data_IF_152670196698
#
_entry.id   IF_152670196698
#
_cell.length_a   1.000
_cell.length_b   1.000
_cell.length_c   1.000
_cell.angle_alpha   90.00
_cell.angle_beta   90.00
_cell.angle_gamma   90.00
#
_symmetry.space_group_name_H-M   'P 1'
#
loop_
_entity.id
_entity.type
_entity.pdbx_description
1 polymer ?
#
# COMPACT_ATOMS: atom_id res chain seq x y z
N UNK A 1 32.33 -32.65 3.48
CA UNK A 1 32.94 -31.11 2.23
C UNK A 1 32.06 -31.93 0.69
N UNK A 2 30.91 -31.68 0.02
CA UNK A 2 30.32 -32.30 -0.80
C UNK A 2 30.47 -31.39 -1.78
N UNK A 3 31.29 -31.55 -2.98
CA UNK A 3 31.36 -31.20 -4.07
C UNK A 3 30.37 -31.20 -4.89
N UNK A 4 29.78 -29.92 -4.51
CA UNK A 4 28.18 -29.70 -5.54
C UNK A 4 28.64 -29.44 -6.94
N UNK A 5 28.36 -30.39 -7.98
CA UNK A 5 28.24 -30.03 -9.15
C UNK A 5 27.53 -28.94 -9.41
N UNK A 6 27.42 -26.70 -9.47
CA UNK A 6 27.42 -25.99 -9.72
C UNK A 6 27.33 -24.95 -10.82
N UNK A 7 26.59 -25.19 -11.10
CA UNK A 7 26.84 -24.18 -12.88
C UNK A 7 26.33 -22.37 -12.35
N UNK A 8 27.45 -21.87 -12.17
CA UNK A 8 27.52 -20.67 -11.82
C UNK A 8 26.75 -19.40 -11.81
N UNK A 9 26.06 -19.56 -13.52
CA UNK A 9 25.02 -18.87 -13.79
C UNK A 9 23.73 -19.00 -13.05
N UNK A 10 23.49 -20.59 -12.79
CA UNK A 10 22.03 -21.11 -12.97
C UNK A 10 22.58 -20.72 -11.25
N UNK A 11 23.39 -20.89 -9.74
CA UNK A 11 23.58 -20.64 -8.53
C UNK A 11 22.96 -19.02 -8.44
N UNK A 12 23.00 -18.17 -9.67
CA UNK A 12 22.83 -16.53 -9.21
C UNK A 12 21.86 -16.69 -9.75
N UNK A 13 21.39 -16.82 -10.50
CA UNK A 13 19.56 -17.18 -10.97
C UNK A 13 18.75 -17.50 -9.67
N UNK A 14 19.05 -18.57 -8.83
CA UNK A 14 18.26 -19.21 -8.06
C UNK A 14 18.98 -18.39 -6.83
N UNK A 15 19.99 -17.46 -6.28
CA UNK A 15 19.88 -16.28 -5.58
C UNK A 15 19.04 -15.22 -5.58
N UNK A 16 19.24 -14.58 -7.01
CA UNK A 16 18.42 -14.08 -7.34
C UNK A 16 16.78 -14.16 -7.05
N UNK A 17 16.36 -15.45 -7.53
CA UNK A 17 14.75 -15.21 -7.05
C UNK A 17 14.42 -15.72 -4.89
N UNK A 18 16.06 -16.14 -4.61
CA UNK A 18 15.28 -16.24 -2.75
C UNK A 18 15.41 -14.91 -2.33
N UNK A 19 16.23 -14.01 -2.69
CA UNK A 19 15.73 -12.27 -2.22
C UNK A 19 14.89 -12.29 -2.11
N UNK A 20 13.38 -12.56 -3.24
CA UNK A 20 12.34 -11.79 -2.98
C UNK A 20 11.46 -12.63 -1.93
N UNK A 21 10.33 -11.75 -1.37
CA UNK A 21 9.62 -12.09 -0.09
C UNK A 21 9.01 -13.37 -0.33
N UNK A 22 9.07 -14.40 0.27
CA UNK A 22 7.84 -15.32 0.03
C UNK A 22 8.25 -16.33 -0.41
N UNK A 23 9.46 -16.22 -1.38
CA UNK A 23 10.16 -17.41 -2.20
C UNK A 23 11.55 -17.96 -1.52
N UNK A 24 11.51 -19.35 -1.15
CA UNK A 24 12.14 -20.37 -0.21
C UNK A 24 13.21 -20.99 -1.41
N UNK A 25 14.65 -21.04 -0.90
CA UNK A 25 15.22 -22.04 -1.57
C UNK A 25 15.04 -23.24 -2.85
N UNK A 26 13.77 -23.64 -2.16
CA UNK A 26 13.36 -25.04 -3.16
C UNK A 26 12.54 -23.98 -4.66
N UNK A 27 11.94 -23.66 -4.23
CA UNK A 27 10.63 -22.13 -5.29
C UNK A 27 11.33 -22.01 -5.81
N UNK A 28 12.51 -21.02 -5.56
CA UNK A 28 13.78 -20.06 -6.13
C UNK A 28 14.24 -21.21 -7.20
N UNK A 29 15.00 -22.95 -7.04
CA UNK A 29 15.32 -23.44 -7.42
C UNK A 29 14.31 -23.96 -8.66
N UNK A 30 13.31 -24.58 -8.40
CA UNK A 30 12.15 -24.64 -9.38
C UNK A 30 12.14 -23.52 -10.48
N UNK A 31 11.58 -21.98 -9.67
CA UNK A 31 11.74 -21.28 -11.00
C UNK A 31 13.15 -20.69 -11.65
N UNK A 32 14.02 -21.11 -11.41
CA UNK A 32 15.44 -21.07 -12.10
C UNK A 32 15.40 -21.70 -12.96
N UNK A 33 14.89 -23.39 -12.83
CA UNK A 33 15.31 -24.77 -13.68
C UNK A 33 14.08 -24.02 -15.05
N UNK A 34 12.75 -23.75 -14.42
CA UNK A 34 12.08 -23.35 -15.22
C UNK A 34 12.13 -22.37 -16.20
N UNK A 35 13.15 -21.33 -16.00
CA UNK A 35 13.82 -20.28 -16.58
C UNK A 35 14.45 -21.28 -18.21
N UNK A 36 15.59 -22.00 -17.58
CA UNK A 36 16.30 -22.63 -18.39
C UNK A 36 15.14 -23.75 -19.62
N UNK A 37 14.28 -23.43 -19.61
CA UNK A 37 13.26 -24.27 -20.08
C UNK A 37 12.62 -23.35 -21.44
N UNK A 38 12.37 -22.07 -20.62
CA UNK A 38 11.55 -20.91 -21.74
C UNK A 38 12.70 -20.59 -22.80
N UNK A 39 11.81 -20.10 -24.09
CA UNK A 39 12.81 -19.59 -25.22
C UNK A 39 13.39 -18.45 -25.53
N UNK A 40 14.01 -17.77 -25.70
CA UNK A 40 15.02 -16.32 -25.76
C UNK A 40 14.48 -15.46 -25.50
N UNK A 41 13.23 -15.73 -26.29
CA UNK A 41 12.28 -14.67 -26.22
C UNK A 41 11.37 -13.96 -25.29
N UNK A 42 10.93 -15.55 -24.68
CA UNK A 42 10.67 -15.66 -23.40
C UNK A 42 11.28 -14.97 -22.24
N UNK A 43 12.27 -15.21 -21.98
CA UNK A 43 13.19 -14.77 -20.97
C UNK A 43 13.31 -13.44 -21.17
N UNK A 44 13.65 -12.78 -22.57
CA UNK A 44 13.56 -11.74 -22.81
C UNK A 44 12.66 -10.55 -22.84
N UNK A 45 11.49 -11.33 -22.86
CA UNK A 45 10.11 -10.50 -22.56
C UNK A 45 9.85 -10.18 -20.96
N UNK A 46 10.63 -11.44 -20.38
CA UNK A 46 10.62 -11.47 -18.56
C UNK A 46 11.61 -10.05 -18.23
N UNK A 47 12.36 -10.24 -18.64
CA UNK A 47 13.91 -9.17 -18.49
C UNK A 47 12.85 -7.54 -18.91
N UNK A 48 12.55 -7.40 -19.97
CA UNK A 48 12.26 -6.73 -20.35
C UNK A 48 11.03 -5.74 -19.95
N UNK A 49 10.28 -6.77 -19.00
CA UNK A 49 8.85 -6.24 -18.11
C UNK A 49 9.71 -6.24 -16.83
N UNK A 50 10.48 -6.33 -16.30
CA UNK A 50 11.15 -6.34 -14.77
C UNK A 50 12.06 -4.64 -15.08
N UNK A 51 12.66 -4.69 -15.62
CA UNK A 51 13.49 -3.29 -15.99
C UNK A 51 12.49 -1.86 -16.30
N UNK A 52 11.05 -2.30 -17.12
CA UNK A 52 10.54 -1.44 -17.73
C UNK A 52 9.35 -0.93 -16.44
N UNK A 53 8.94 -2.14 -15.72
CA UNK A 53 8.78 -1.72 -14.01
C UNK A 53 9.51 -0.76 -13.33
N UNK A 54 10.67 -1.01 -12.89
CA UNK A 54 11.48 -0.99 -12.45
C UNK A 54 11.83 1.34 -12.66
N UNK A 55 11.90 0.90 -13.97
CA UNK A 55 12.35 2.42 -14.53
C UNK A 55 11.48 2.95 -14.76
N UNK A 56 10.00 2.70 -14.94
CA UNK A 56 8.69 3.87 -15.52
C UNK A 56 8.08 3.76 -14.49
N UNK A 57 7.98 3.11 -13.21
CA UNK A 57 7.05 2.74 -12.15
C UNK A 57 7.61 4.05 -11.15
N UNK A 58 7.03 5.11 -11.08
CA UNK A 58 7.54 5.76 -9.85
C UNK A 58 6.45 6.55 -9.26
N UNK A 59 6.62 7.88 -7.96
CA UNK A 59 5.62 8.54 -7.05
C UNK A 59 4.66 9.25 -8.17
N UNK A 60 3.43 9.63 -8.04
CA UNK A 60 2.86 10.69 -8.52
C UNK A 60 3.09 11.57 -7.50
N UNK A 61 3.23 12.85 -8.38
CA UNK A 61 3.53 14.06 -7.89
C UNK A 61 2.65 14.75 -6.67
N UNK A 62 1.35 14.49 -6.60
CA UNK A 62 -0.04 15.03 -6.33
C UNK A 62 -0.06 13.88 -4.92
N UNK A 63 -0.85 12.37 -5.11
CA UNK A 63 -1.22 11.63 -4.04
C UNK A 63 0.07 10.58 -3.83
N UNK A 64 1.16 11.13 -4.28
CA UNK A 64 2.35 9.56 -4.15
C UNK A 64 2.36 8.22 -3.72
N UNK A 65 0.64 7.93 -5.17
CA UNK A 65 0.66 6.41 -5.54
C UNK A 65 1.42 6.17 -6.60
N UNK A 66 1.20 4.91 -6.85
CA UNK A 66 2.17 4.44 -8.08
C UNK A 66 2.09 4.67 -9.24
N UNK A 67 2.46 5.15 -10.49
CA UNK A 67 1.99 5.35 -11.96
C UNK A 67 3.17 5.58 -12.30
N UNK A 68 2.70 5.43 -14.12
CA UNK A 68 4.29 5.25 -14.96
C UNK A 68 4.17 6.98 -15.91
N UNK A 69 3.23 8.16 -15.14
CA UNK A 69 2.97 9.25 -15.79
C UNK A 69 3.53 10.26 -14.16
N UNK A 70 3.06 11.87 -14.61
CA UNK A 70 3.28 12.32 -14.01
C UNK A 70 2.31 12.75 -12.42
N UNK A 71 1.09 12.44 -13.29
CA UNK A 71 0.06 12.07 -12.43
C UNK A 71 -0.67 10.53 -13.01
N UNK A 72 -0.90 10.25 -11.52
CA UNK A 72 -1.55 8.68 -11.42
C UNK A 72 -2.92 8.65 -12.49
N UNK A 73 -4.04 7.90 -12.56
CA UNK A 73 -4.64 7.87 -13.50
C UNK A 73 -6.18 8.25 -12.43
N UNK A 74 -6.21 8.55 -11.20
CA UNK A 74 -7.07 9.34 -10.20
C UNK A 74 -7.06 10.61 -10.54
N UNK A 75 -6.12 11.14 -10.10
CA UNK A 75 -5.48 12.49 -10.59
C UNK A 75 -5.33 13.26 -11.25
N UNK A 76 -5.57 12.73 -12.08
CA UNK A 76 -6.00 12.84 -13.30
C UNK A 76 -7.32 13.38 -13.82
N UNK A 77 -8.11 12.59 -13.07
CA UNK A 77 -9.82 12.30 -13.71
C UNK A 77 -10.28 13.53 -12.86
N UNK A 78 -10.86 14.50 -14.04
CA UNK A 78 -11.14 15.04 -13.08
C UNK A 78 -13.33 15.27 -12.52
N UNK A 79 -13.28 14.20 -13.12
CA UNK A 79 -14.71 13.65 -11.94
C UNK A 79 -14.71 13.71 -10.66
N UNK A 80 -13.31 13.38 -10.24
CA UNK A 80 -12.90 12.73 -8.95
C UNK A 80 -13.42 14.08 -8.02
N UNK A 81 -13.89 13.52 -7.00
CA UNK A 81 -13.83 14.96 -6.12
C UNK A 81 -12.83 14.92 -5.15
N UNK A 82 -12.08 15.88 -5.52
CA UNK A 82 -10.57 16.70 -4.71
C UNK A 82 -10.79 17.56 -3.56
N UNK A 83 -12.08 17.42 -2.50
CA UNK A 83 -12.44 17.92 -1.64
C UNK A 83 -12.65 17.12 -0.33
N UNK A 84 -12.34 15.57 -0.76
CA UNK A 84 -12.10 14.56 -0.23
C UNK A 84 -10.99 14.20 -0.50
N UNK A 85 -9.70 13.34 0.96
CA UNK A 85 -8.90 13.12 0.79
C UNK A 85 -8.60 11.62 1.31
N UNK A 86 -8.61 10.19 0.61
CA UNK A 86 -8.68 8.91 1.28
C UNK A 86 -7.01 8.86 1.70
N UNK A 87 -6.33 8.82 3.08
CA UNK A 87 -4.70 8.58 2.82
C UNK A 87 -4.84 7.52 3.69
N UNK A 88 -4.12 6.28 2.62
CA UNK A 88 -3.81 5.29 3.19
C UNK A 88 -2.25 4.50 3.49
N UNK A 89 -1.95 2.99 3.74
CA UNK A 89 -0.62 2.99 4.36
C UNK A 89 0.42 2.90 2.71
N UNK A 90 -0.59 1.80 2.00
CA UNK A 90 0.83 1.04 0.80
C UNK A 90 -0.59 1.26 -0.25
N UNK A 91 -0.14 1.25 -1.67
CA UNK A 91 -0.68 1.98 -2.62
C UNK A 91 -1.26 0.35 -3.22
N UNK A 92 -1.32 -1.00 -2.80
CA UNK A 92 -2.37 -1.71 -2.28
C UNK A 92 -3.21 -1.26 -2.14
N UNK A 93 -3.45 -0.88 -0.97
CA UNK A 93 -4.80 -0.57 -0.40
C UNK A 93 -5.42 0.03 -1.28
N UNK A 94 -4.68 1.33 -1.94
CA UNK A 94 -5.85 2.01 -3.56
C UNK A 94 -6.29 1.31 -3.92
N UNK A 95 -5.84 0.55 -4.72
CA UNK A 95 -6.10 -0.70 -5.69
C UNK A 95 -7.35 -1.70 -4.41
N UNK A 96 -7.41 -1.83 -3.77
CA UNK A 96 -8.62 -2.55 -2.69
C UNK A 96 -9.59 -1.65 -2.48
N UNK A 97 -9.67 -0.11 -2.19
CA UNK A 97 -10.49 0.80 -2.39
C UNK A 97 -10.96 1.25 -3.47
N UNK A 98 -10.77 1.24 -4.79
CA UNK A 98 -11.11 1.04 -5.67
C UNK A 98 -12.29 -0.25 -6.32
N UNK A 99 -11.55 -1.18 -5.61
CA UNK A 99 -12.56 -2.18 -6.02
C UNK A 99 -13.85 -2.33 -6.25
N UNK A 100 -13.96 -1.33 -4.91
CA UNK A 100 -15.56 -1.36 -4.47
C UNK A 100 -16.39 -0.35 -5.50
N UNK A 101 -15.87 0.69 -6.28
CA UNK A 101 -16.14 1.34 -6.83
C UNK A 101 -17.37 2.15 -6.33
N UNK A 102 -17.31 2.77 -5.06
CA UNK A 102 -18.27 3.30 -4.35
C UNK A 102 -17.25 4.55 -3.98
N UNK A 103 -16.45 4.63 -3.69
CA UNK A 103 -15.47 6.11 -3.33
C UNK A 103 -15.06 6.48 -4.68
N UNK A 104 -15.49 8.20 -4.89
CA UNK A 104 -15.23 8.84 -6.05
C UNK A 104 -14.32 10.26 -5.35
N UNK A 105 -13.66 10.15 -4.23
CA UNK A 105 -12.50 11.10 -3.70
C UNK A 105 -11.06 10.55 -4.40
N UNK A 106 -10.39 11.76 -3.76
CA UNK A 106 -8.83 11.15 -4.40
C UNK A 106 -8.19 10.40 -2.98
N UNK A 107 -7.07 9.63 -3.25
CA UNK A 107 -5.76 9.29 -2.33
C UNK A 107 -4.79 9.69 -2.17
N UNK A 108 -4.44 9.19 -1.10
CA UNK A 108 -2.69 9.93 -0.37
C UNK A 108 -2.34 8.34 0.26
N UNK A 109 -0.85 7.94 -0.57
CA UNK A 109 -0.24 7.18 -0.22
C UNK A 109 0.72 7.38 1.00
N UNK A 110 0.67 6.97 2.12
CA UNK A 110 1.88 7.23 2.43
C UNK A 110 3.22 6.59 2.91
N UNK A 111 3.48 5.00 1.93
CA UNK A 111 4.29 4.45 2.01
C UNK A 111 4.90 3.86 2.86
N UNK A 112 3.70 3.51 3.94
CA UNK A 112 4.11 3.27 5.38
C UNK A 112 3.45 3.54 6.86
N UNK A 113 3.88 3.21 7.79
CA UNK A 113 3.30 3.34 8.93
C UNK A 113 3.83 3.91 9.55
N UNK A 114 4.16 4.92 11.17
CA UNK A 114 4.90 5.09 11.99
C UNK A 114 5.01 3.76 12.56
N UNK A 115 6.46 3.41 12.99
CA UNK A 115 6.80 2.38 13.81
C UNK A 115 8.04 2.11 14.37
N UNK A 116 8.02 2.86 15.78
CA UNK A 116 9.20 2.57 16.60
C UNK A 116 10.02 1.65 16.55
N UNK A 117 9.80 0.50 16.41
CA UNK A 117 10.17 -1.14 16.51
C UNK A 117 11.06 -1.46 15.12
N UNK A 118 10.42 -0.88 13.82
CA UNK A 118 11.43 -0.57 12.73
C UNK A 118 11.99 0.75 12.71
N UNK A 119 12.53 1.28 13.27
CA UNK A 119 12.96 3.16 13.53
C UNK A 119 12.46 3.75 12.25
N UNK A 120 10.85 3.25 11.98
CA UNK A 120 10.41 4.53 10.82
C UNK A 120 9.82 5.78 11.55
N UNK A 121 10.11 6.91 10.56
CA UNK A 121 9.80 8.20 11.60
C UNK A 121 8.85 8.64 10.71
N UNK A 122 8.17 9.78 10.92
CA UNK A 122 7.43 10.69 10.19
C UNK A 122 7.93 10.98 8.94
N UNK A 123 9.03 11.30 8.99
CA UNK A 123 9.95 11.77 8.26
C UNK A 123 10.21 10.75 6.87
N UNK A 124 9.99 9.93 7.33
CA UNK A 124 10.58 8.56 6.40
C UNK A 124 8.73 8.39 5.10
N UNK A 125 8.03 8.89 5.81
CA UNK A 125 6.49 8.99 5.10
C UNK A 125 6.35 10.17 4.65
N UNK A 126 5.43 10.07 3.27
CA UNK A 126 5.02 11.14 2.25
C UNK A 126 3.65 11.85 3.38
N UNK A 127 4.00 12.40 4.70
CA UNK A 127 3.19 13.17 5.30
C UNK A 127 3.18 14.54 5.09
N UNK A 128 4.67 14.85 4.78
CA UNK A 128 4.95 16.24 4.10
C UNK A 128 3.62 16.87 2.82
N UNK A 129 4.17 15.73 1.80
CA UNK A 129 3.41 16.09 0.74
C UNK A 129 1.93 16.13 1.22
N UNK A 130 1.21 15.18 1.68
CA UNK A 130 -0.05 15.29 2.44
C UNK A 130 -0.47 16.95 2.81
N UNK A 131 0.73 17.32 3.96
CA UNK A 131 -0.13 18.44 4.79
C UNK A 131 -0.15 19.59 3.33
N UNK A 132 0.89 19.36 2.35
CA UNK A 132 1.48 20.41 1.21
C UNK A 132 -0.01 20.57 0.63
N UNK A 133 -0.98 19.44 0.23
CA UNK A 133 -2.30 19.33 0.00
C UNK A 133 -3.21 20.21 0.52
N UNK A 134 -3.18 20.27 1.72
CA UNK A 134 -4.09 20.76 2.44
C UNK A 134 -3.92 22.33 2.95
N UNK A 135 -2.89 22.95 2.47
CA UNK A 135 -2.79 23.98 3.12
C UNK A 135 -3.46 24.90 1.63
N UNK A 136 -3.92 24.33 0.49
CA UNK A 136 -5.03 25.14 -0.73
C UNK A 136 -6.45 25.61 -0.12
N UNK A 137 -6.91 24.89 1.22
CA UNK A 137 -8.39 25.31 1.38
C UNK A 137 -9.26 24.48 1.03
N UNK A 138 -8.96 23.87 -0.21
CA UNK A 138 -9.82 23.23 -1.05
C UNK A 138 -10.30 21.43 -0.67
N UNK A 139 -9.88 21.38 0.43
CA UNK A 139 -9.91 19.90 1.16
C UNK A 139 -10.63 20.01 2.32
N UNK A 140 -12.20 19.09 2.29
CA UNK A 140 -12.89 19.17 3.53
C UNK A 140 -12.84 18.28 4.47
N UNK A 141 -13.03 16.98 3.54
CA UNK A 141 -12.52 15.65 4.53
C UNK A 141 -11.01 15.10 3.97
N UNK A 142 -10.33 14.64 5.18
CA UNK A 142 -9.75 14.10 5.41
C UNK A 142 -9.53 12.36 5.74
N UNK A 143 -9.90 11.16 4.99
CA UNK A 143 -10.25 9.97 5.88
C UNK A 143 -8.98 9.24 5.84
N UNK A 144 -8.84 8.80 6.98
CA UNK A 144 -8.05 7.87 7.67
C UNK A 144 -8.50 6.49 7.25
N UNK A 145 -7.54 5.87 6.21
CA UNK A 145 -8.01 4.67 5.82
C UNK A 145 -6.15 3.64 5.76
N UNK A 146 -5.34 4.13 7.09
CA UNK A 146 -4.76 2.96 7.39
C UNK A 146 -5.01 1.67 7.85
N UNK A 147 -4.38 0.56 8.58
CA UNK A 147 -4.77 -0.21 9.02
C UNK A 147 -4.99 -0.21 10.35
N UNK A 148 -5.27 -1.26 10.69
CA UNK A 148 -6.77 -0.95 12.44
C UNK A 148 -5.22 -1.91 13.36
N UNK A 149 -4.10 -1.88 12.90
CA UNK A 149 -2.71 -2.15 13.95
C UNK A 149 -2.53 -0.87 14.36
N UNK A 150 -1.61 -1.38 15.16
CA UNK A 150 -1.14 -0.02 16.32
C UNK A 150 -0.51 0.40 15.66
N UNK A 151 0.62 0.13 14.64
CA UNK A 151 1.45 1.23 13.86
C UNK A 151 0.28 2.29 13.12
N UNK A 152 -0.65 1.53 12.46
CA UNK A 152 -1.57 2.39 11.45
C UNK A 152 -2.20 3.26 12.51
N UNK A 153 -2.96 2.44 13.73
CA UNK A 153 -3.91 3.77 14.71
C UNK A 153 -3.09 5.13 15.22
N UNK A 154 -2.18 4.64 15.44
CA UNK A 154 -0.51 5.43 16.38
C UNK A 154 -0.57 7.03 14.86
N UNK A 155 -0.33 6.45 13.25
CA UNK A 155 -0.22 7.29 12.08
C UNK A 155 -1.47 8.04 12.09
N UNK A 156 -2.77 7.08 12.12
CA UNK A 156 -3.64 8.12 12.02
C UNK A 156 -3.65 8.82 12.77
N UNK A 157 -3.72 8.64 14.26
CA UNK A 157 -3.50 10.00 15.01
C UNK A 157 -2.63 10.57 14.91
N UNK A 158 -1.32 10.62 14.77
CA UNK A 158 -0.33 11.60 14.92
C UNK A 158 -0.55 12.23 13.74
N UNK A 159 -0.98 12.30 12.35
CA UNK A 159 -1.57 13.06 10.84
C UNK A 159 -3.23 14.08 11.42
N UNK A 160 -3.84 13.08 12.22
CA UNK A 160 -5.44 13.67 12.53
C UNK A 160 -4.51 15.08 13.63
N UNK A 161 -4.13 15.00 14.65
CA UNK A 161 -3.35 16.15 15.37
C UNK A 161 -2.54 16.78 14.90
N UNK A 162 -1.78 16.54 13.14
CA UNK A 162 -1.72 18.10 12.58
C UNK A 162 -2.28 18.86 11.79
N UNK A 163 -3.53 17.74 11.29
CA UNK A 163 -4.40 18.53 10.49
C UNK A 163 -5.55 19.22 11.39
N UNK A 164 -5.74 18.91 12.52
CA UNK A 164 -6.87 19.58 13.48
C UNK A 164 -6.91 20.96 13.22
N UNK A 165 -5.69 21.75 13.39
CA UNK A 165 -5.54 23.34 13.30
C UNK A 165 -5.78 23.92 11.77
N UNK A 166 -5.49 23.02 11.08
CA UNK A 166 -6.26 23.56 9.60
C UNK A 166 -7.74 23.44 9.48
N UNK A 167 -8.56 22.89 10.22
CA UNK A 167 -10.04 23.18 10.71
C UNK A 167 -10.72 22.18 9.36
N UNK A 168 -9.91 21.32 8.57
CA UNK A 168 -10.48 20.02 8.13
C UNK A 168 -11.15 19.20 8.72
N UNK A 169 -12.22 18.28 8.34
CA UNK A 169 -12.62 16.95 9.03
C UNK A 169 -11.91 16.22 8.67
N UNK A 170 -11.10 15.30 9.99
CA UNK A 170 -10.81 14.03 9.71
C UNK A 170 -11.19 13.09 10.23
N UNK A 171 -11.63 11.68 9.61
CA UNK A 171 -12.22 10.38 9.56
C UNK A 171 -11.92 9.41 9.40
N UNK A 172 -12.32 8.09 10.25
CA UNK A 172 -11.85 7.23 10.09
C UNK A 172 -12.73 6.13 9.77
N UNK A 173 -11.80 5.02 8.69
CA UNK A 173 -12.87 3.91 8.45
C UNK A 173 -13.27 3.40 10.04
N UNK A 174 -14.38 2.72 9.45
CA UNK A 174 -15.02 1.89 10.73
C UNK A 174 -14.36 0.60 11.06
N UNK A 175 -14.67 0.19 12.36
CA UNK A 175 -13.92 -0.30 12.70
C UNK A 175 -15.19 -1.78 12.90
N UNK A 176 -14.96 -2.96 12.74
CA UNK A 176 -16.00 -4.08 12.85
C UNK A 176 -16.24 -5.19 12.58
N UNK A 177 -17.20 -6.59 12.57
CA UNK A 177 -17.05 -7.70 11.90
C UNK A 177 -17.44 -7.52 10.63
N UNK A 178 -16.45 -8.09 9.90
CA UNK A 178 -16.66 -8.55 8.35
C UNK A 178 -17.91 -9.23 8.06
N UNK A 179 -18.51 -8.68 7.12
CA UNK A 179 -19.71 -8.94 6.67
C UNK A 179 -19.35 -10.50 6.42
N UNK A 180 -20.18 -11.49 6.25
CA UNK A 180 -20.43 -12.81 6.39
C UNK A 180 -19.37 -13.68 7.06
N UNK A 181 -18.74 -12.83 8.11
CA UNK A 181 -18.14 -13.34 9.18
C UNK A 181 -19.33 -13.93 10.74
N UNK A 182 -18.79 -14.99 11.37
CA UNK A 182 -19.32 -15.45 12.68
C UNK A 182 -18.70 -14.90 13.78
N UNK A 183 -20.13 -14.34 14.75
CA UNK A 183 -19.60 -13.55 15.80
C UNK A 183 -18.15 -14.72 16.86
N UNK A 184 -18.97 -15.79 16.66
CA UNK A 184 -18.29 -17.01 17.61
C UNK A 184 -16.35 -16.56 17.32
N UNK A 185 -16.29 -16.18 16.52
CA UNK A 185 -14.58 -16.40 15.48
C UNK A 185 -14.23 -14.75 15.21
N UNK A 186 -14.87 -13.89 16.14
CA UNK A 186 -14.36 -12.24 16.48
C UNK A 186 -13.70 -12.12 17.49
N UNK A 187 -12.45 -11.30 17.39
CA UNK A 187 -11.57 -11.36 18.54
C UNK A 187 -12.45 -10.03 19.42
N UNK A 188 -12.39 -10.31 20.86
CA UNK A 188 -12.92 -9.23 21.93
C UNK A 188 -12.84 -7.89 21.41
N UNK A 189 -11.43 -7.08 21.07
CA UNK A 189 -11.35 -6.37 20.27
C UNK A 189 -12.62 -5.52 19.26
N UNK A 190 -12.33 -6.37 18.52
CA UNK A 190 -13.49 -6.06 17.26
C UNK A 190 -15.07 -5.96 17.87
N UNK A 191 -15.05 -7.32 18.30
CA UNK A 191 -16.37 -7.23 19.05
C UNK A 191 -16.97 -5.82 19.96
N UNK A 192 -16.09 -5.46 20.98
CA UNK A 192 -16.04 -3.82 21.65
C UNK A 192 -16.37 -2.62 20.80
N UNK A 193 -15.31 -2.96 19.60
CA UNK A 193 -15.14 -2.02 18.80
C UNK A 193 -16.90 -1.79 17.76
N UNK A 194 -17.24 -3.00 17.17
CA UNK A 194 -18.53 -3.03 16.63
C UNK A 194 -19.39 -2.97 17.46
N UNK A 195 -19.75 -3.22 18.78
CA UNK A 195 -20.78 -2.72 20.03
C UNK A 195 -20.63 -1.55 20.08
N UNK A 196 -19.59 -0.68 20.22
CA UNK A 196 -19.64 0.69 20.55
C UNK A 196 -19.68 2.22 18.80
N UNK A 197 -19.49 1.21 17.96
CA UNK A 197 -19.90 1.79 16.70
C UNK A 197 -21.04 1.92 16.02
N UNK A 198 -22.12 0.87 17.17
CA UNK A 198 -23.76 0.22 16.64
C UNK A 198 -24.43 1.63 16.12
N UNK A 199 -25.42 1.47 14.70
CA UNK A 199 -25.83 2.51 14.17
C UNK A 199 -27.38 2.15 14.92
N UNK A 200 -28.28 3.05 14.55
CA UNK A 200 -29.60 2.79 14.71
C UNK A 200 -30.42 2.51 12.97
N UNK A 201 -31.12 1.87 13.09
CA UNK A 201 -32.12 1.07 11.77
C UNK A 201 -33.00 2.17 11.43
#
# INVERSE_FOLDING_TARGET
>A
MAGGYQVAPLARLVEQFERLPGIGHKSAQRLAYHVLGMSREQVQAFVDALLEAHDKIHYCKVCCNLTDQELCPICRDERRDNSVICVVEDPRDVAAMERTNEYNGTYHVLHGAISPLSDVGPDQLCIKELLARLHDGKVKEVIMATNPTVEGEATAMYISRLIKPLGIKVTRLAYGIPVGGDLEYADEVTLLRALEGRSEL
#
